data_IF_741057616577
#
_entry.id   IF_741057616577
#
_cell.length_a   1.000
_cell.length_b   1.000
_cell.length_c   1.000
_cell.angle_alpha   90.00
_cell.angle_beta   90.00
_cell.angle_gamma   90.00
#
_symmetry.space_group_name_H-M   'P 1'
#
loop_
_entity.id
_entity.type
_entity.pdbx_description
1 polymer ?
#
# COMPACT_ATOMS: atom_id res chain seq x y z
N UNK A 1 16.15 2.47 -5.61
CA UNK A 1 15.60 3.71 -6.65
C UNK A 1 14.88 5.39 -5.36
N UNK A 2 15.50 6.34 -5.59
CA UNK A 2 15.04 7.14 -5.32
C UNK A 2 14.01 7.81 -5.08
N UNK A 3 13.58 8.86 -3.95
CA UNK A 3 11.96 8.95 -3.82
C UNK A 3 11.50 9.64 -5.04
N UNK A 4 12.54 10.72 -5.57
CA UNK A 4 12.15 11.47 -6.70
C UNK A 4 11.55 10.49 -7.73
N UNK A 5 12.43 9.60 -8.24
CA UNK A 5 12.17 9.00 -9.80
C UNK A 5 11.01 8.09 -9.26
N UNK A 6 10.91 7.31 -8.07
CA UNK A 6 9.86 6.20 -7.55
C UNK A 6 8.47 7.19 -7.64
N UNK A 7 8.66 8.23 -7.78
CA UNK A 7 7.47 9.34 -7.17
C UNK A 7 7.13 9.39 -9.27
N UNK A 8 7.99 10.02 -9.71
CA UNK A 8 7.83 10.82 -11.11
C UNK A 8 7.20 8.95 -11.89
N UNK A 9 7.89 7.65 -12.02
CA UNK A 9 7.46 7.04 -12.06
C UNK A 9 6.09 6.20 -11.96
N UNK A 10 5.66 6.43 -10.71
CA UNK A 10 4.15 6.21 -10.22
C UNK A 10 3.45 6.99 -11.37
N UNK A 11 3.65 7.93 -11.34
CA UNK A 11 2.75 9.30 -11.77
C UNK A 11 2.60 8.93 -13.62
N UNK A 12 3.69 8.54 -14.20
CA UNK A 12 3.35 8.20 -15.66
C UNK A 12 3.00 6.67 -16.18
N UNK A 13 3.35 5.97 -15.18
CA UNK A 13 2.91 4.42 -15.33
C UNK A 13 0.92 4.97 -14.66
N UNK A 14 0.98 4.90 -13.62
CA UNK A 14 -0.66 5.49 -13.50
C UNK A 14 -1.59 5.67 -14.62
N UNK A 15 -1.02 6.63 -15.30
CA UNK A 15 -1.89 7.25 -16.33
C UNK A 15 -1.78 6.49 -17.41
N UNK A 16 -0.66 5.58 -17.72
CA UNK A 16 -0.81 4.24 -18.99
C UNK A 16 -1.14 3.35 -18.60
N UNK A 17 -0.77 2.41 -17.32
CA UNK A 17 -1.43 1.26 -17.55
C UNK A 17 -2.62 1.35 -16.18
N UNK A 18 -2.91 2.01 -15.32
CA UNK A 18 -3.92 2.29 -14.64
C UNK A 18 -3.19 1.51 -13.69
N UNK A 19 -4.67 0.61 -12.79
CA UNK A 19 -3.78 -0.08 -11.94
C UNK A 19 -4.07 -1.70 -11.87
N UNK A 20 -2.43 -1.84 -11.92
CA UNK A 20 -1.99 -3.03 -12.37
C UNK A 20 -0.68 -3.29 -11.55
N UNK A 21 0.11 -4.49 -11.20
CA UNK A 21 1.31 -4.52 -11.16
C UNK A 21 2.42 -3.67 -12.43
N UNK A 22 1.59 -4.26 -13.29
CA UNK A 22 1.91 -3.27 -14.65
C UNK A 22 2.26 -2.36 -14.85
N UNK A 23 1.19 -1.69 -13.75
CA UNK A 23 1.20 -0.27 -14.17
C UNK A 23 2.02 0.79 -13.14
N UNK A 24 2.16 0.04 -11.85
CA UNK A 24 3.60 0.49 -11.13
C UNK A 24 4.94 -0.57 -11.06
N UNK A 25 5.08 -0.79 -12.87
CA UNK A 25 6.34 -1.23 -13.40
C UNK A 25 7.10 -2.29 -12.35
N UNK A 26 6.81 -2.95 -12.01
CA UNK A 26 7.47 -3.77 -11.01
C UNK A 26 7.75 -5.34 -11.84
N UNK A 27 8.74 -5.89 -10.98
CA UNK A 27 8.47 -7.02 -11.33
C UNK A 27 7.97 -8.21 -12.39
N UNK A 28 6.62 -8.17 -11.47
CA UNK A 28 5.79 -8.99 -11.48
C UNK A 28 4.59 -8.68 -10.28
N UNK A 29 3.24 -9.16 -10.97
CA UNK A 29 2.36 -9.75 -9.87
C UNK A 29 3.14 -10.68 -8.49
N UNK A 30 3.12 -11.78 -9.43
CA UNK A 30 3.69 -12.71 -8.36
C UNK A 30 4.78 -12.58 -7.56
N UNK A 31 5.57 -11.41 -7.71
CA UNK A 31 6.75 -11.34 -6.69
C UNK A 31 5.96 -10.51 -5.86
N UNK A 32 5.50 -9.01 -6.41
CA UNK A 32 4.79 -8.58 -5.65
C UNK A 32 3.93 -9.30 -4.32
N UNK A 33 2.97 -10.34 -4.63
CA UNK A 33 2.12 -10.84 -4.27
C UNK A 33 2.62 -11.50 -3.05
N UNK A 34 4.10 -12.17 -3.66
CA UNK A 34 5.29 -13.10 -2.73
C UNK A 34 5.41 -12.08 -1.31
N UNK A 35 5.59 -11.09 -1.66
CA UNK A 35 6.05 -9.88 -0.74
C UNK A 35 5.23 -9.85 0.29
N UNK A 36 3.83 -9.58 -0.35
CA UNK A 36 2.65 -9.71 0.85
C UNK A 36 2.27 -11.26 1.60
N UNK A 37 2.82 -12.17 0.83
CA UNK A 37 2.43 -13.36 1.56
C UNK A 37 3.64 -13.34 2.97
N UNK A 38 4.67 -12.99 2.50
CA UNK A 38 5.45 -13.21 3.15
C UNK A 38 5.44 -12.10 4.44
N UNK A 39 4.82 -10.85 4.50
CA UNK A 39 4.81 -10.05 5.32
C UNK A 39 3.58 -10.40 6.11
N UNK A 40 3.07 -11.20 5.66
CA UNK A 40 1.45 -11.52 5.89
C UNK A 40 1.95 -12.28 7.35
N UNK A 41 2.28 -13.29 6.93
CA UNK A 41 2.65 -14.54 7.67
C UNK A 41 3.00 -14.25 9.00
N UNK A 42 3.84 -13.52 9.19
CA UNK A 42 3.87 -12.95 10.36
C UNK A 42 2.50 -12.64 11.70
N UNK A 43 1.58 -11.97 11.12
CA UNK A 43 0.39 -11.59 10.87
C UNK A 43 -0.46 -12.28 11.04
N UNK A 44 -1.07 -13.26 10.20
CA UNK A 44 -2.02 -13.92 9.98
C UNK A 44 -3.18 -14.50 10.89
N UNK A 45 -2.63 -14.98 12.27
CA UNK A 45 -3.55 -15.23 13.22
C UNK A 45 -4.16 -14.26 13.54
N UNK A 46 -3.64 -12.94 13.80
CA UNK A 46 -4.13 -12.13 14.02
C UNK A 46 -4.55 -10.55 13.55
N UNK A 47 -4.70 -11.20 12.14
CA UNK A 47 -5.17 -10.18 11.11
C UNK A 47 -6.66 -9.79 11.39
N UNK A 48 -7.88 -10.53 11.39
CA UNK A 48 -8.72 -10.25 11.52
C UNK A 48 -9.32 -9.24 12.79
N UNK A 49 -8.71 -9.39 13.88
CA UNK A 49 -8.93 -8.61 15.11
C UNK A 49 -7.77 -7.39 15.32
N UNK A 50 -7.67 -7.40 14.10
CA UNK A 50 -6.53 -5.73 14.46
C UNK A 50 -6.61 -4.59 13.57
N UNK A 51 -5.86 -3.50 13.68
CA UNK A 51 -6.26 -2.54 12.90
C UNK A 51 -4.75 -2.34 12.19
N UNK A 52 -4.92 -1.99 10.81
CA UNK A 52 -3.38 -2.12 9.85
C UNK A 52 -3.46 -0.64 9.39
N UNK A 53 -2.17 -0.57 9.26
CA UNK A 53 -1.54 0.99 8.85
C UNK A 53 -0.75 0.31 7.37
N UNK A 54 -0.98 0.55 6.29
CA UNK A 54 -0.26 0.18 4.95
C UNK A 54 0.28 1.50 5.13
N UNK A 55 1.55 1.79 5.38
CA UNK A 55 2.39 3.04 5.12
C UNK A 55 3.03 2.89 3.48
N UNK A 56 2.58 3.58 2.96
CA UNK A 56 3.37 3.75 1.52
C UNK A 56 2.32 2.54 0.46
N UNK A 57 0.52 2.83 1.13
CA UNK A 57 -0.35 1.68 -0.09
C UNK A 57 -0.38 1.68 -1.15
N UNK A 58 0.31 3.06 -1.95
CA UNK A 58 -0.02 3.12 -3.19
C UNK A 58 -1.81 2.99 -3.82
N UNK A 59 -2.08 1.90 -4.35
CA UNK A 59 -3.22 1.76 -4.95
C UNK A 59 -4.05 0.59 -3.94
N UNK A 60 -3.65 -0.11 -2.97
CA UNK A 60 -3.83 -0.53 -1.77
C UNK A 60 -4.02 -1.75 -2.75
N UNK A 61 -2.63 -2.52 -2.78
CA UNK A 61 -2.59 -3.54 -3.50
C UNK A 61 -2.44 -4.46 -2.94
N UNK A 62 -1.83 -3.94 -1.13
CA UNK A 62 -1.93 -5.06 -0.28
C UNK A 62 -3.20 -5.12 -0.08
N UNK A 63 -4.39 -4.46 0.45
CA UNK A 63 -5.24 -4.47 0.94
C UNK A 63 -6.30 -5.64 0.38
N UNK A 64 -6.09 -5.08 -1.32
CA UNK A 64 -6.84 -6.37 -2.28
C UNK A 64 -6.21 -7.46 -1.87
N UNK A 65 -4.86 -7.84 -1.74
CA UNK A 65 -4.46 -8.86 -1.77
C UNK A 65 -4.92 -9.54 -0.39
N UNK A 66 -4.89 -8.78 0.72
CA UNK A 66 -5.66 -9.06 2.12
C UNK A 66 -7.23 -9.90 1.54
N UNK A 67 -8.18 -9.45 0.42
CA UNK A 67 -9.12 -9.45 0.62
C UNK A 67 -9.61 -10.81 -0.36
N UNK A 68 -8.66 -10.72 -1.33
CA UNK A 68 -8.94 -11.80 -2.35
C UNK A 68 -8.56 -13.21 -1.58
N UNK A 69 -7.77 -12.80 -0.47
CA UNK A 69 -6.79 -14.29 0.77
C UNK A 69 -7.95 -14.42 2.27
N UNK A 70 -9.23 -13.84 1.71
CA UNK A 70 -9.95 -14.04 3.18
C UNK A 70 -9.31 -13.45 4.36
N UNK A 71 -8.69 -12.75 4.28
CA UNK A 71 -7.90 -12.29 5.55
C UNK A 71 -8.26 -10.38 5.76
N UNK A 72 -9.17 -10.01 5.20
CA UNK A 72 -9.87 -8.68 6.22
C UNK A 72 -9.61 -8.37 7.11
N UNK A 73 -8.66 -7.26 7.76
CA UNK A 73 -8.62 -6.82 9.11
C UNK A 73 -10.11 -6.55 9.65
N UNK A 74 -9.89 -5.82 10.70
CA UNK A 74 -10.69 -5.39 11.69
C UNK A 74 -11.01 -3.84 11.06
N UNK A 75 -9.81 -3.61 10.86
CA UNK A 75 -9.95 -1.94 10.07
C UNK A 75 -8.11 -1.67 9.06
N UNK A 76 -8.68 -1.05 8.39
CA UNK A 76 -7.38 -0.91 7.81
C UNK A 76 -7.22 0.59 7.22
N UNK A 77 -6.09 1.04 7.48
CA UNK A 77 -5.72 2.37 6.89
C UNK A 77 -4.57 2.63 6.18
N UNK A 78 -5.17 3.34 4.83
CA UNK A 78 -4.16 3.45 3.46
C UNK A 78 -3.60 5.09 3.83
N UNK A 79 -1.68 5.36 3.70
CA UNK A 79 -1.56 6.24 3.63
C UNK A 79 -0.43 6.33 2.72
N UNK A 80 -0.04 7.29 2.17
CA UNK A 80 0.40 7.65 1.02
C UNK A 80 1.09 9.25 0.77
N UNK A 81 2.53 9.46 0.42
CA UNK A 81 2.54 10.79 0.56
C UNK A 81 2.12 11.41 -1.06
N UNK A 82 1.56 10.64 -1.89
CA UNK A 82 1.65 10.40 -3.32
C UNK A 82 -0.09 10.66 -3.51
N UNK A 83 -0.73 12.34 -4.01
CA UNK A 83 -2.29 12.39 -3.83
C UNK A 83 -2.95 11.37 -4.49
N UNK A 84 -2.23 11.29 -6.24
CA UNK A 84 -3.14 10.48 -7.46
C UNK A 84 -3.21 8.90 -6.60
N UNK A 85 -2.14 8.58 -5.81
CA UNK A 85 -2.34 7.16 -5.44
C UNK A 85 -3.40 7.24 -4.57
N UNK A 86 -3.69 7.88 -3.67
CA UNK A 86 -4.71 8.02 -2.41
C UNK A 86 -6.23 8.41 -3.00
N UNK A 87 -6.22 9.26 -4.11
CA UNK A 87 -7.32 9.18 -4.89
C UNK A 87 -7.70 7.96 -5.42
N UNK A 88 -6.81 7.26 -6.21
CA UNK A 88 -7.57 5.92 -7.16
C UNK A 88 -7.61 4.79 -5.60
N UNK A 89 -7.31 4.78 -4.92
CA UNK A 89 -7.09 4.31 -3.88
C UNK A 89 -8.30 4.39 -3.07
N UNK A 90 -9.25 5.74 -2.95
CA UNK A 90 -9.92 6.16 -2.32
C UNK A 90 -11.35 5.67 -3.26
N UNK A 91 -10.94 5.64 -4.61
CA UNK A 91 -12.41 5.05 -5.52
C UNK A 91 -12.10 3.68 -4.99
N UNK A 92 -11.16 2.87 -5.56
CA UNK A 92 -11.15 1.56 -5.51
C UNK A 92 -11.73 0.88 -3.98
N UNK A 93 -11.92 1.16 -2.91
CA UNK A 93 -12.01 0.95 -1.74
C UNK A 93 -12.97 1.70 -1.56
N UNK A 94 -14.42 2.23 -1.56
CA UNK A 94 -15.06 3.33 -1.32
C UNK A 94 -15.29 3.68 0.43
N UNK A 95 -15.28 2.73 1.64
CA UNK A 95 -15.61 2.55 2.81
C UNK A 95 -14.46 1.92 3.20
N UNK A 96 -13.19 2.60 3.18
CA UNK A 96 -12.09 2.54 3.39
C UNK A 96 -11.12 3.83 3.83
N UNK A 97 -10.66 4.20 4.63
CA UNK A 97 -9.78 5.11 5.42
C UNK A 97 -8.57 5.33 4.38
N UNK A 98 -8.51 6.55 3.60
CA UNK A 98 -7.04 6.91 3.08
C UNK A 98 -6.69 7.90 3.30
N UNK A 99 -5.28 8.15 3.88
CA UNK A 99 -5.11 9.95 3.89
C UNK A 99 -3.53 10.11 3.36
N UNK A 100 -3.69 11.10 3.03
CA UNK A 100 -2.00 11.68 2.05
C UNK A 100 -1.45 12.35 3.17
N UNK A 101 -0.36 11.41 3.43
CA UNK A 101 0.78 11.88 4.73
C UNK A 101 1.98 10.90 4.07
N UNK A 102 2.71 12.06 4.69
CA UNK A 102 4.40 11.45 4.70
C UNK A 102 5.18 10.73 6.01
N UNK A 103 5.16 9.59 5.82
CA UNK A 103 5.10 8.97 7.33
C UNK A 103 6.51 9.36 7.96
N UNK A 104 6.99 10.11 6.77
CA UNK A 104 9.06 10.51 7.81
C UNK A 104 8.05 12.05 8.92
N UNK A 105 7.08 12.96 8.27
CA UNK A 105 6.93 13.97 8.86
C UNK A 105 5.62 14.12 10.05
N UNK A 106 4.75 13.32 9.49
CA UNK A 106 3.31 13.29 10.01
C UNK A 106 2.90 13.04 10.34
N UNK A 107 2.15 13.21 11.57
CA UNK A 107 1.49 12.44 12.26
C UNK A 107 0.81 10.49 11.90
N UNK A 108 0.93 9.67 12.18
CA UNK A 108 0.75 8.40 11.73
C UNK A 108 -0.45 8.13 12.72
N UNK A 109 -1.23 7.18 12.03
CA UNK A 109 -2.77 6.84 12.85
C UNK A 109 -1.84 5.64 13.76
N UNK A 110 -2.43 5.57 15.01
CA UNK A 110 -2.32 4.13 16.25
C UNK A 110 -2.76 2.93 15.38
N UNK A 111 -2.07 1.80 15.02
CA UNK A 111 -2.79 0.38 14.57
C UNK A 111 -1.50 -0.36 15.54
N UNK A 112 -2.21 -1.56 15.41
CA UNK A 112 -2.04 -2.91 15.63
C UNK A 112 -0.44 -3.34 15.02
N UNK A 113 -0.39 -2.81 13.94
CA UNK A 113 0.59 -2.85 12.92
C UNK A 113 0.59 -2.31 11.72
N UNK A 114 1.88 -1.78 11.66
CA UNK A 114 2.13 -1.23 10.33
C UNK A 114 2.87 -1.92 9.17
N UNK A 115 2.27 -1.48 7.87
CA UNK A 115 2.76 -2.54 7.08
C UNK A 115 3.73 -1.48 6.31
N UNK A 116 4.50 -1.74 5.56
CA UNK A 116 5.33 -1.13 4.84
C UNK A 116 5.74 -1.15 3.42
N UNK A 117 4.71 -2.29 2.93
CA UNK A 117 5.55 -2.92 1.66
C UNK A 117 5.88 -2.53 0.09
N UNK A 118 5.10 -1.22 0.68
CA UNK A 118 5.75 -0.11 -0.78
C UNK A 118 6.58 0.90 -0.16
N UNK A 119 6.69 1.10 0.72
CA UNK A 119 7.46 2.16 0.89
C UNK A 119 9.05 2.39 1.06
N UNK A 120 9.59 1.14 1.00
CA UNK A 120 10.65 0.86 1.28
C UNK A 120 11.49 1.28 -0.02
N UNK A 121 11.05 1.49 -0.84
CA UNK A 121 11.54 2.42 -2.30
C UNK A 121 11.67 3.59 -2.45
N UNK A 122 10.56 3.68 -1.21
CA UNK A 122 11.03 5.47 -1.15
C UNK A 122 11.49 5.78 -0.41
N UNK A 123 11.47 5.39 0.88
CA UNK A 123 12.87 5.57 2.13
C UNK A 123 14.18 4.94 1.87
N UNK A 124 14.42 4.24 0.50
CA UNK A 124 15.71 3.73 0.74
C UNK A 124 16.72 5.13 -0.62
N UNK A 125 17.05 5.83 0.01
CA UNK A 125 17.33 6.82 -0.65
C UNK A 125 18.92 7.77 -0.48
#
# INVERSE_FOLDING_TARGET
>A
MAYKDNHKFYKSTILKYGISAKGVHWNSEYTQYKRFEILTSFIKNEIKESTIVDAGCGFAEYYNYLFDNNLKPKSYIGIDCEEKMIEIASKRFLNTSFYIKNILQDEIPFADYYICSGAMNILEK
#
